data_IF_723716038239
#
_entry.id   IF_723716038239
#
_cell.length_a   1.000
_cell.length_b   1.000
_cell.length_c   1.000
_cell.angle_alpha   90.00
_cell.angle_beta   90.00
_cell.angle_gamma   90.00
#
_symmetry.space_group_name_H-M   'P 1'
#
loop_
_entity.id
_entity.type
_entity.pdbx_description
1 polymer ?
#
# COMPACT_ATOMS: atom_id res chain seq x y z
N UNK A 1 -18.17 -3.13 10.19
CA UNK A 1 -18.46 -3.57 8.82
C UNK A 1 -18.88 -2.64 7.76
N UNK A 2 -19.12 -2.29 6.71
CA UNK A 2 -19.55 -1.51 5.66
C UNK A 2 -21.05 -0.90 6.41
N UNK A 3 -21.68 -2.41 6.55
CA UNK A 3 -23.06 -1.76 7.13
C UNK A 3 -23.18 -1.04 7.89
N UNK A 4 -22.58 -1.34 9.00
CA UNK A 4 -22.76 -0.41 10.55
C UNK A 4 -22.13 1.13 10.16
N UNK A 5 -21.30 0.99 9.62
CA UNK A 5 -21.20 2.47 9.22
C UNK A 5 -22.05 2.98 8.57
N UNK A 6 -23.29 2.79 7.68
CA UNK A 6 -24.24 3.50 6.84
C UNK A 6 -25.74 3.43 7.79
N UNK A 7 -25.69 2.31 7.78
CA UNK A 7 -27.27 1.55 8.61
C UNK A 7 -27.60 1.75 9.90
N UNK A 8 -26.60 1.31 11.17
CA UNK A 8 -26.10 1.63 12.17
C UNK A 8 -26.19 2.44 13.34
N UNK A 9 -25.47 4.15 12.29
CA UNK A 9 -25.57 4.98 12.87
C UNK A 9 -24.12 4.75 14.14
N UNK A 10 -23.60 3.97 14.04
CA UNK A 10 -22.59 3.49 15.46
C UNK A 10 -21.20 4.56 15.02
N UNK A 11 -21.48 5.94 15.77
CA UNK A 11 -20.16 6.48 15.82
C UNK A 11 -18.86 5.84 15.86
N UNK A 12 -19.01 4.60 16.42
CA UNK A 12 -17.47 4.17 17.45
C UNK A 12 -16.98 3.25 16.55
N UNK A 13 -17.92 2.85 15.00
CA UNK A 13 -17.25 1.85 13.79
C UNK A 13 -16.33 3.06 13.35
N UNK A 14 -16.32 4.33 12.96
CA UNK A 14 -15.02 5.07 12.44
C UNK A 14 -13.75 4.88 13.69
N UNK A 15 -13.87 4.66 14.94
CA UNK A 15 -12.21 4.29 15.18
C UNK A 15 -12.48 2.95 15.31
N UNK A 16 -12.76 1.39 14.54
CA UNK A 16 -12.42 0.47 13.77
C UNK A 16 -12.03 0.76 12.62
N UNK A 17 -11.91 1.74 12.04
CA UNK A 17 -11.33 1.66 10.89
C UNK A 17 -9.90 1.98 11.00
N UNK A 18 -9.85 2.72 11.82
CA UNK A 18 -8.22 2.77 12.81
C UNK A 18 -7.38 1.82 12.77
N UNK A 19 -7.99 0.80 13.71
CA UNK A 19 -7.68 -0.52 13.89
C UNK A 19 -7.91 -1.54 13.31
N UNK A 20 -8.54 -1.62 12.24
CA UNK A 20 -8.62 -2.91 11.92
C UNK A 20 -7.64 -2.73 10.44
N UNK A 21 -6.73 -1.70 10.23
CA UNK A 21 -5.56 -2.04 9.39
C UNK A 21 -4.22 -2.69 10.22
N UNK A 22 -4.88 -2.84 11.29
CA UNK A 22 -3.63 -3.37 12.24
C UNK A 22 -4.12 -5.17 12.10
N UNK A 23 -5.52 -5.60 12.14
CA UNK A 23 -5.68 -6.93 12.28
C UNK A 23 -5.61 -7.57 11.17
N UNK A 24 -5.42 -8.99 11.35
CA UNK A 24 -5.03 -9.77 10.08
C UNK A 24 -5.68 -10.82 9.71
N UNK A 25 -6.34 -11.39 8.92
CA UNK A 25 -7.03 -12.45 9.00
C UNK A 25 -6.28 -13.79 8.91
N UNK A 26 -4.90 -14.01 9.08
CA UNK A 26 -4.04 -15.14 9.17
C UNK A 26 -2.45 -14.63 9.09
N UNK A 27 -1.61 -15.59 9.41
CA UNK A 27 -0.34 -15.58 9.31
C UNK A 27 0.23 -15.09 7.89
N UNK A 28 -0.36 -15.88 6.79
CA UNK A 28 0.59 -15.66 5.33
C UNK A 28 0.02 -13.78 4.97
N UNK A 29 -1.39 -13.42 5.37
CA UNK A 29 -1.61 -12.08 5.04
C UNK A 29 -0.79 -11.39 5.87
N UNK A 30 -0.53 -11.50 7.15
CA UNK A 30 0.15 -10.69 8.03
C UNK A 30 1.66 -10.34 7.12
N UNK A 31 2.28 -11.54 7.27
CA UNK A 31 3.68 -11.45 6.15
C UNK A 31 3.56 -10.86 5.15
N UNK A 32 2.69 -11.31 4.27
CA UNK A 32 2.47 -10.11 2.71
C UNK A 32 2.59 -9.23 2.85
N UNK A 33 1.83 -8.24 4.15
CA UNK A 33 1.67 -7.15 4.39
C UNK A 33 2.83 -6.55 4.67
N UNK A 34 3.64 -7.15 5.54
CA UNK A 34 4.39 -6.84 6.44
C UNK A 34 5.91 -6.89 5.51
N UNK A 35 5.26 -7.79 3.89
CA UNK A 35 6.65 -7.79 2.99
C UNK A 35 6.82 -6.42 2.13
N UNK A 36 5.42 -6.40 1.68
CA UNK A 36 5.13 -5.01 0.93
C UNK A 36 5.96 -3.56 1.52
N UNK A 37 5.35 -3.82 2.83
CA UNK A 37 5.96 -2.66 3.74
C UNK A 37 6.81 -2.09 4.03
N UNK A 38 8.14 -3.72 4.33
CA UNK A 38 9.08 -3.67 4.42
C UNK A 38 10.19 -3.18 3.08
N UNK A 39 9.57 -3.08 1.99
CA UNK A 39 10.33 -3.56 0.39
C UNK A 39 9.61 -2.29 0.22
N UNK A 40 9.10 -1.59 0.46
CA UNK A 40 8.42 -0.41 -0.60
C UNK A 40 8.52 0.67 0.76
N UNK A 41 8.27 1.01 1.76
CA UNK A 41 7.60 1.84 2.75
C UNK A 41 8.89 2.63 3.25
N UNK A 42 10.32 1.66 3.90
CA UNK A 42 11.38 2.67 3.85
C UNK A 42 11.97 3.76 3.00
N UNK A 43 11.82 3.98 1.83
CA UNK A 43 12.21 4.82 0.68
C UNK A 43 11.18 5.87 0.95
N UNK A 44 9.95 5.65 0.73
CA UNK A 44 8.59 6.53 1.72
C UNK A 44 8.42 7.30 2.48
N UNK A 45 9.21 6.72 3.48
CA UNK A 45 9.41 6.62 4.91
C UNK A 45 10.61 7.83 4.87
N UNK A 46 11.49 7.50 4.41
CA UNK A 46 12.72 8.28 4.22
C UNK A 46 12.41 9.72 3.02
N UNK A 47 11.46 9.39 2.30
CA UNK A 47 10.81 10.58 1.32
C UNK A 47 10.01 11.59 2.47
N UNK A 48 10.01 11.16 3.50
CA UNK A 48 8.70 12.16 4.28
C UNK A 48 9.23 12.38 5.36
N UNK A 49 9.99 11.36 5.98
CA UNK A 49 10.10 11.20 7.56
C UNK A 49 9.03 10.80 8.19
N UNK A 50 9.51 10.24 9.59
CA UNK A 50 9.04 9.68 10.41
C UNK A 50 7.28 9.65 10.28
N UNK A 51 6.79 10.85 11.09
CA UNK A 51 5.83 11.29 11.25
C UNK A 51 5.00 11.47 10.35
N UNK A 52 5.55 12.59 8.91
CA UNK A 52 4.61 12.21 7.92
C UNK A 52 3.95 10.90 7.43
N UNK A 53 4.75 9.94 7.62
CA UNK A 53 4.84 8.67 6.95
C UNK A 53 3.60 8.09 7.79
N UNK A 54 3.94 8.25 8.81
CA UNK A 54 2.48 7.53 9.84
C UNK A 54 1.21 8.24 9.47
N UNK A 55 0.89 9.37 9.26
CA UNK A 55 -0.30 10.41 8.81
C UNK A 55 -0.87 10.00 7.26
N UNK A 56 0.77 9.71 6.29
CA UNK A 56 0.07 9.87 5.15
C UNK A 56 -0.11 7.90 5.11
N UNK A 57 0.06 7.16 6.04
CA UNK A 57 -0.36 5.74 6.08
C UNK A 57 -1.52 5.48 6.65
N UNK A 58 -1.66 6.75 8.07
CA UNK A 58 -3.33 6.07 7.97
C UNK A 58 -4.63 6.96 7.09
N UNK A 59 -4.14 8.01 6.28
CA UNK A 59 -4.91 9.21 5.72
C UNK A 59 -5.24 7.38 4.23
N UNK A 60 -4.31 6.89 3.75
CA UNK A 60 -4.46 6.34 2.48
C UNK A 60 -5.23 4.81 3.42
N UNK A 61 -5.05 4.78 4.26
CA UNK A 61 -5.98 3.52 5.50
C UNK A 61 -7.12 3.92 5.45
N UNK A 62 -7.67 4.64 6.01
CA UNK A 62 -9.23 5.70 5.99
C UNK A 62 -9.76 5.63 4.39
N UNK A 63 -8.95 6.49 4.00
CA UNK A 63 -9.93 6.44 2.48
C UNK A 63 -10.13 4.91 1.95
N UNK A 64 -9.05 4.20 1.90
CA UNK A 64 -9.24 2.85 1.11
C UNK A 64 -10.19 2.38 2.07
N UNK A 65 -10.51 2.55 3.46
CA UNK A 65 -12.05 1.88 4.13
C UNK A 65 -12.97 2.30 3.84
N UNK A 66 -13.36 3.62 3.31
CA UNK A 66 -13.99 4.56 3.22
C UNK A 66 -14.42 4.02 1.60
N UNK A 67 -13.52 3.80 0.90
CA UNK A 67 -13.65 3.22 -1.08
C UNK A 67 -14.52 2.37 -0.21
N UNK A 68 -14.08 0.97 -0.44
CA UNK A 68 -14.69 0.03 -0.15
C UNK A 68 -16.29 -0.09 0.63
N UNK A 69 -16.14 0.80 1.43
CA UNK A 69 -17.75 0.83 2.03
C UNK A 69 -18.61 1.86 1.08
N UNK A 70 -18.41 2.57 0.71
CA UNK A 70 -18.84 3.64 -0.27
C UNK A 70 -19.68 2.47 -1.93
N UNK A 71 -18.39 1.79 -2.16
CA UNK A 71 -18.34 0.57 -3.13
C UNK A 71 -19.74 -0.48 -2.71
N UNK A 72 -19.77 -0.92 -1.77
CA UNK A 72 -20.43 -2.10 -1.06
C UNK A 72 -21.23 -2.13 -0.16
N UNK A 73 -22.09 -1.25 0.42
CA UNK A 73 -22.24 -0.74 1.35
C UNK A 73 -23.35 -1.87 2.00
N UNK A 74 -23.70 -2.65 1.46
CA UNK A 74 -24.11 -3.65 2.64
C UNK A 74 -23.51 -5.10 2.99
N UNK A 75 -22.18 -4.60 2.67
CA UNK A 75 -21.67 -5.67 3.35
C UNK A 75 -20.98 -5.71 4.45
N UNK A 76 -21.98 -6.86 5.08
CA UNK A 76 -21.52 -7.39 6.20
C UNK A 76 -19.98 -8.18 6.52
N UNK A 77 -19.45 -8.18 6.02
CA UNK A 77 -17.44 -8.71 5.44
C UNK A 77 -17.12 -7.74 6.81
N UNK A 78 -16.00 -7.98 7.27
CA UNK A 78 -15.37 -7.14 8.28
C UNK A 78 -13.73 -6.82 7.12
N UNK A 79 -13.59 -5.61 6.96
CA UNK A 79 -12.40 -5.34 6.41
C UNK A 79 -11.61 -5.36 7.21
N UNK A 80 -9.98 -6.70 7.56
CA UNK A 80 -9.06 -6.08 8.07
C UNK A 80 -7.69 -6.00 7.62
N UNK A 81 -6.78 -5.61 7.88
CA UNK A 81 -5.77 -6.04 6.87
C UNK A 81 -4.89 -4.31 6.70
N UNK A 82 -3.66 -4.19 6.63
CA UNK A 82 -2.74 -2.97 6.65
C UNK A 82 -2.81 -2.49 4.94
N UNK A 83 -3.38 -3.91 3.99
CA UNK A 83 -3.27 -3.76 2.38
C UNK A 83 -3.68 -2.39 1.76
N UNK A 84 -4.80 -1.98 2.68
CA UNK A 84 -5.07 -0.40 1.62
C UNK A 84 -3.94 0.62 1.94
N UNK A 85 -3.49 0.91 3.48
CA UNK A 85 -2.72 1.90 3.65
C UNK A 85 -1.25 1.46 3.00
N UNK A 86 -1.09 0.38 2.94
CA UNK A 86 0.24 -0.39 2.05
C UNK A 86 0.09 -0.13 0.79
N UNK A 87 -1.38 -0.23 -0.55
CA UNK A 87 -1.87 0.07 -1.86
C UNK A 87 -1.13 1.77 -1.86
N UNK A 88 -1.56 2.55 -0.96
CA UNK A 88 -1.37 3.95 -1.14
C UNK A 88 0.45 4.26 -0.85
N UNK A 89 1.34 3.16 -0.48
CA UNK A 89 2.66 3.43 -0.21
C UNK A 89 3.37 3.08 -1.69
N UNK A 90 2.43 2.21 -2.22
CA UNK A 90 2.63 1.57 -3.36
C UNK A 90 2.87 2.56 -4.75
N UNK A 91 1.61 3.73 -4.71
CA UNK A 91 1.29 4.25 -5.44
C UNK A 91 2.32 5.68 -4.82
N UNK A 92 2.67 6.49 -4.27
CA UNK A 92 3.65 6.80 -3.86
C UNK A 92 5.19 6.15 -4.56
N UNK A 93 5.20 4.91 -4.41
CA UNK A 93 6.92 4.39 -4.58
C UNK A 93 6.57 4.35 -6.11
N UNK A 94 5.78 3.81 -6.91
CA UNK A 94 5.48 4.70 -8.59
C UNK A 94 5.86 5.97 -8.85
N UNK A 95 5.12 6.60 -8.21
CA UNK A 95 5.55 8.00 -8.61
C UNK A 95 6.61 8.82 -8.32
N UNK A 96 7.63 8.01 -7.18
CA UNK A 96 8.68 8.30 -6.83
C UNK A 96 9.80 7.79 -7.40
N UNK A 97 9.83 6.28 -7.18
CA UNK A 97 10.68 5.33 -7.79
C UNK A 97 10.52 4.31 -8.86
N UNK A 98 10.05 4.59 -10.21
CA UNK A 98 9.14 3.68 -10.71
C UNK A 98 10.62 2.90 -11.39
N UNK A 99 11.73 3.51 -11.29
CA UNK A 99 12.96 2.59 -11.82
C UNK A 99 13.82 2.09 -11.10
N UNK A 100 13.26 1.98 -9.21
CA UNK A 100 14.48 1.73 -8.64
C UNK A 100 13.92 -0.15 -8.76
N UNK A 101 15.05 -0.92 -8.75
CA UNK A 101 15.08 -2.13 -9.11
C UNK A 101 15.20 -3.19 -7.35
N UNK A 102 13.49 -4.00 -7.85
CA UNK A 102 13.68 -5.10 -6.72
C UNK A 102 13.71 -6.37 -7.21
N UNK A 103 14.52 -6.65 -6.19
CA UNK A 103 15.21 -8.23 -6.45
C UNK A 103 13.87 -8.99 -6.25
N UNK A 104 13.55 -9.98 -7.11
CA UNK A 104 12.23 -10.63 -6.82
C UNK A 104 12.48 -12.48 -7.63
N UNK A 105 11.99 -12.88 -6.57
CA UNK A 105 12.39 -14.26 -7.00
C UNK A 105 11.50 -14.95 -7.71
N UNK A 106 12.41 -16.00 -8.30
CA UNK A 106 10.92 -16.09 -9.74
C UNK A 106 11.50 -17.69 -9.69
N UNK A 107 10.05 -18.31 -10.18
CA UNK A 107 10.21 -19.77 -10.15
C UNK A 107 10.23 -20.32 -11.71
N UNK A 108 10.89 -20.74 -12.06
CA UNK A 108 11.00 -21.28 -13.48
C UNK A 108 11.06 -22.63 -13.55
N UNK A 109 9.71 -23.83 -13.60
CA UNK A 109 9.94 -25.04 -13.46
C UNK A 109 10.16 -25.42 -12.12
N UNK A 110 11.77 -26.41 -12.32
CA UNK A 110 12.49 -26.52 -10.83
C UNK A 110 13.20 -25.89 -10.72
N UNK A 111 13.46 -24.48 -11.72
CA UNK A 111 14.82 -23.51 -11.04
C UNK A 111 14.16 -22.34 -10.40
N UNK A 112 14.75 -22.09 -9.50
CA UNK A 112 15.03 -21.01 -8.33
C UNK A 112 15.74 -19.96 -8.93
N UNK A 113 15.00 -18.62 -9.16
CA UNK A 113 16.27 -17.82 -9.22
C UNK A 113 16.30 -16.32 -9.21
N UNK A 114 16.65 -15.15 -9.11
CA UNK A 114 16.32 -13.88 -8.51
C UNK A 114 17.10 -12.94 -9.69
N UNK A 115 15.80 -12.34 -10.30
CA UNK A 115 16.26 -10.84 -10.97
C UNK A 115 15.32 -10.27 -10.20
N UNK A 116 16.22 -8.93 -10.96
CA UNK A 116 16.25 -7.37 -11.21
C UNK A 116 14.91 -6.57 -12.03
N UNK A 117 13.58 -6.68 -10.74
CA UNK A 117 12.91 -5.71 -12.00
C UNK A 117 12.71 -4.69 -11.74
N UNK A 118 11.94 -3.43 -12.60
CA UNK A 118 12.11 -2.18 -11.77
C UNK A 118 10.65 -1.99 -11.40
N UNK A 119 10.55 -1.59 -10.59
CA UNK A 119 9.23 -1.63 -9.20
C UNK A 119 7.99 -1.31 -9.94
N UNK A 120 8.13 0.17 -10.63
CA UNK A 120 6.89 0.23 -11.71
C UNK A 120 6.24 -0.59 -12.22
N UNK A 121 7.08 -1.73 -13.46
CA UNK A 121 6.30 -2.70 -13.65
C UNK A 121 5.33 -3.59 -12.98
N UNK A 122 6.26 -3.75 -11.55
CA UNK A 122 5.99 -4.62 -10.50
C UNK A 122 4.36 -4.35 -9.75
N UNK A 123 4.26 -3.03 -9.89
CA UNK A 123 3.63 -2.26 -9.17
C UNK A 123 2.35 -1.80 -10.13
N UNK A 124 2.31 -1.53 -11.60
CA UNK A 124 1.39 -1.66 -12.35
C UNK A 124 0.65 -2.50 -12.99
N UNK A 125 1.33 -4.24 -12.95
CA UNK A 125 0.98 -5.45 -12.37
C UNK A 125 0.05 -5.50 -11.42
N UNK A 126 0.06 -5.49 -10.29
CA UNK A 126 0.04 -5.51 -9.28
C UNK A 126 -1.47 -4.35 -8.82
N UNK A 127 -1.81 -3.14 -9.26
CA UNK A 127 -2.87 -2.27 -9.72
C UNK A 127 -3.61 -3.27 -10.56
N UNK A 128 -3.01 -3.44 -11.51
CA UNK A 128 -4.17 -3.90 -12.86
C UNK A 128 -4.76 -5.18 -12.41
N UNK A 129 -4.41 -6.50 -11.62
CA UNK A 129 -5.09 -7.51 -10.58
C UNK A 129 -6.14 -6.61 -10.00
N UNK A 130 -5.63 -5.72 -8.79
CA UNK A 130 -7.10 -5.04 -8.29
C UNK A 130 -7.66 -5.17 -8.59
N UNK A 131 -7.27 -3.96 -10.06
CA UNK A 131 -8.66 -3.13 -11.25
C UNK A 131 -9.65 -4.79 -11.65
N UNK A 132 -8.80 -5.58 -12.27
CA UNK A 132 -9.61 -6.69 -12.75
C UNK A 132 -10.41 -7.54 -11.76
N UNK A 133 -10.05 -8.00 -10.73
CA UNK A 133 -10.76 -8.59 -9.96
C UNK A 133 -11.66 -7.87 -9.19
N UNK A 134 -11.81 -6.86 -8.85
CA UNK A 134 -12.99 -5.76 -8.66
C UNK A 134 -13.92 -5.83 -9.20
N UNK A 135 -13.79 -6.32 -10.31
CA UNK A 135 -14.76 -6.46 -11.49
C UNK A 135 -15.34 -7.68 -11.63
N UNK A 136 -14.58 -8.66 -11.55
CA UNK A 136 -14.52 -10.01 -11.72
C UNK A 136 -15.02 -10.99 -10.35
N UNK A 137 -14.82 -10.18 -9.18
CA UNK A 137 -15.43 -10.69 -8.10
C UNK A 137 -16.65 -10.21 -7.63
N UNK A 138 -17.64 -11.71 -6.75
CA UNK A 138 -18.87 -11.28 -6.12
C UNK A 138 -18.03 -9.79 -5.26
N UNK A 139 -18.65 -8.66 -4.87
CA UNK A 139 -18.26 -7.84 -3.62
C UNK A 139 -18.77 -8.24 -2.13
N UNK A 140 -19.63 -9.24 -2.00
CA UNK A 140 -20.44 -9.94 -1.37
C UNK A 140 -19.91 -11.19 -0.78
N UNK A 141 -18.74 -11.94 -1.28
CA UNK A 141 -18.04 -12.73 -1.22
C UNK A 141 -16.74 -12.57 -0.20
N UNK A 142 -16.58 -13.82 1.23
CA UNK A 142 -15.20 -13.29 1.46
C UNK A 142 -14.14 -13.49 0.83
N UNK A 143 -13.10 -12.32 1.17
CA UNK A 143 -11.77 -12.38 0.53
C UNK A 143 -11.11 -11.38 0.17
N UNK A 144 -10.24 -11.07 -0.60
CA UNK A 144 -9.97 -9.81 -0.65
C UNK A 144 -10.85 -8.58 -1.42
N UNK A 145 -10.26 -7.37 -0.06
CA UNK A 145 -11.22 -5.99 -0.48
C UNK A 145 -10.34 -4.79 -1.75
N UNK A 146 -10.76 -5.68 -2.88
CA UNK A 146 -10.24 -4.97 -3.94
C UNK A 146 -10.61 -3.12 -4.39
N UNK A 147 -11.47 -2.92 -3.82
CA UNK A 147 -11.85 -1.43 -3.52
C UNK A 147 -11.30 -0.41 -3.06
N UNK A 148 -10.76 -1.47 -1.45
CA UNK A 148 -9.70 -0.82 -0.49
C UNK A 148 -8.81 -0.31 -0.87
N UNK A 149 -7.82 -1.54 -1.66
CA UNK A 149 -6.36 -1.44 -2.33
C UNK A 149 -7.11 -0.41 -3.41
N UNK A 150 -7.69 -0.18 -4.47
CA UNK A 150 -7.81 0.90 -5.46
C UNK A 150 -8.01 2.41 -4.55
N UNK A 151 -8.68 2.11 -3.80
CA UNK A 151 -8.73 3.56 -2.79
C UNK A 151 -7.85 4.23 -2.03
N UNK A 152 -7.20 3.36 -1.22
CA UNK A 152 -5.68 3.14 -0.92
C UNK A 152 -4.58 3.84 -1.88
N UNK A 153 -4.19 3.28 -3.18
CA UNK A 153 -3.69 3.66 -3.86
C UNK A 153 -3.80 5.01 -4.58
N UNK A 154 -5.13 5.12 -5.13
CA UNK A 154 -5.35 6.67 -5.64
C UNK A 154 -5.34 7.46 -4.55
N UNK A 155 -5.58 7.53 -3.62
CA UNK A 155 -4.86 8.47 -2.26
C UNK A 155 -3.67 8.41 -2.02
N UNK A 156 -2.72 7.58 -1.93
CA UNK A 156 -1.36 7.51 -2.16
C UNK A 156 -0.50 8.59 -3.20
N UNK A 157 -1.47 8.33 -4.49
CA UNK A 157 -1.06 9.17 -5.62
C UNK A 157 -1.55 10.76 -5.01
N UNK A 158 -2.39 11.10 -4.78
CA UNK A 158 -3.23 12.08 -4.46
C UNK A 158 -2.31 13.42 -3.62
N UNK A 159 -2.26 12.63 -2.43
CA UNK A 159 -1.28 12.94 -1.34
C UNK A 159 0.38 12.66 -1.43
N UNK A 160 0.64 12.22 -2.35
CA UNK A 160 2.33 12.05 -2.15
C UNK A 160 3.23 13.19 -2.39
N UNK A 161 2.53 14.21 -3.21
CA UNK A 161 3.42 15.61 -3.52
C UNK A 161 3.13 16.34 -2.34
N UNK A 162 2.35 16.37 -1.28
CA UNK A 162 2.17 17.14 -0.32
C UNK A 162 2.69 16.91 1.08
N UNK A 163 3.49 15.51 0.67
CA UNK A 163 3.97 14.84 1.48
C UNK A 163 6.03 15.12 1.58
N UNK A 164 5.96 14.61 0.65
CA UNK A 164 7.31 14.58 -0.20
C UNK A 164 7.97 15.75 0.30
N UNK A 165 9.36 15.31 0.71
CA UNK A 165 10.42 16.18 0.81
C UNK A 165 10.60 17.01 -0.51
N UNK A 166 11.15 18.46 -1.09
CA UNK A 166 11.65 19.12 -2.16
C UNK A 166 12.76 18.42 -2.78
N UNK A 167 13.89 17.92 -2.14
CA UNK A 167 14.84 17.05 -2.73
C UNK A 167 14.28 15.88 -3.18
N UNK A 168 13.28 15.08 -3.01
CA UNK A 168 12.69 14.24 -4.01
C UNK A 168 12.30 14.24 -5.05
N UNK A 169 12.40 13.79 -5.68
CA UNK A 169 11.75 14.45 -7.45
C UNK A 169 11.13 12.99 -7.95
N UNK A 170 9.90 13.42 -8.53
CA UNK A 170 9.07 12.26 -9.07
C UNK A 170 10.14 11.78 -10.50
N UNK A 171 10.08 10.31 -10.57
CA UNK A 171 10.14 9.58 -11.61
C UNK A 171 11.79 9.18 -11.51
N UNK A 172 12.49 8.98 -10.06
CA UNK A 172 13.39 9.00 -9.75
C UNK A 172 14.02 7.76 -9.93
N UNK A 173 15.37 7.70 -10.32
CA UNK A 173 16.16 6.13 -10.44
C UNK A 173 16.03 5.13 -9.05
N UNK A 174 15.82 6.37 -8.01
CA UNK A 174 16.51 6.00 -6.15
C UNK A 174 17.72 5.86 -6.00
N UNK A 175 18.61 5.69 -6.73
CA UNK A 175 20.13 5.10 -6.75
C UNK A 175 20.90 6.83 -5.95
N UNK A 176 20.56 7.54 -6.15
CA UNK A 176 21.29 8.65 -6.06
C UNK A 176 21.52 9.00 -4.51
N UNK A 177 20.02 8.56 -3.75
CA UNK A 177 19.91 9.14 -1.96
C UNK A 177 20.51 7.82 -1.36
N UNK A 178 20.07 6.84 -1.76
CA UNK A 178 20.55 5.64 -1.10
C UNK A 178 22.53 5.70 -0.81
N UNK A 179 23.14 6.19 -2.39
CA UNK A 179 24.55 6.50 -1.65
C UNK A 179 24.85 7.74 -0.93
N UNK A 180 24.05 9.00 -0.77
CA UNK A 180 24.46 9.66 0.49
C UNK A 180 24.09 9.31 1.83
N UNK A 181 23.51 8.28 2.01
CA UNK A 181 23.44 7.70 3.58
C UNK A 181 24.80 6.60 4.03
N UNK A 182 25.34 5.82 3.10
CA UNK A 182 26.48 5.10 2.69
C UNK A 182 27.94 6.05 3.67
N UNK A 183 28.12 7.18 2.84
CA UNK A 183 28.96 8.11 2.60
C UNK A 183 29.13 8.87 4.16
N UNK A 184 27.65 8.99 5.11
CA UNK A 184 27.72 9.75 6.22
C UNK A 184 28.38 8.65 7.50
N UNK A 185 27.96 7.14 7.03
CA UNK A 185 27.75 6.36 8.06
C UNK A 185 29.44 5.83 7.92
N UNK A 186 30.94 6.26 7.18
CA UNK A 186 32.02 5.78 7.28
C UNK A 186 32.69 7.02 7.18
N UNK A 187 32.20 7.94 8.32
CA UNK A 187 33.05 9.01 8.86
C UNK A 187 33.11 8.17 10.50
N UNK A 188 33.80 7.35 10.89
CA UNK A 188 34.90 7.58 12.21
C UNK A 188 35.75 7.33 12.25
#
# INVERSE_FOLDING_TARGET
VPQDLFYNGKVFEILTICSSMFLHGGILHLLGNMLFLWIYGNNIEDSMGHTKFLFFYILCGIAAALTQALMVPSSNIPMIGASGAVSGILSAYLLLFPRAKVSTLVFIFFFITVIRIPAGFLILIWIGTQLINANLTDPNSPGVAWFAHIGGFFMGALLIPFFKKDNFKFFSSGHKHIKKKKRIRLRF
#
